data_IF_085155961440
#
_entry.id   IF_085155961440
#
_cell.length_a   1.000
_cell.length_b   1.000
_cell.length_c   1.000
_cell.angle_alpha   90.00
_cell.angle_beta   90.00
_cell.angle_gamma   90.00
#
_symmetry.space_group_name_H-M   'P 1'
#
loop_
_entity.id
_entity.type
_entity.pdbx_description
1 polymer ?
#
# COMPACT_ATOMS: atom_id res chain seq x y z
N UNK A 1 -1.24 -0.12 17.49
CA UNK A 1 -1.26 1.56 16.84
C UNK A 1 -1.14 1.02 14.68
N UNK A 2 -1.95 -0.20 14.86
CA UNK A 2 -2.31 -0.55 13.29
C UNK A 2 -3.37 0.26 12.69
N UNK A 3 -4.11 0.46 13.53
CA UNK A 3 -5.26 1.35 12.81
C UNK A 3 -5.30 2.45 12.19
N UNK A 4 -3.97 3.27 12.24
CA UNK A 4 -3.56 4.26 11.21
C UNK A 4 -3.22 3.84 9.57
N UNK A 5 -2.21 3.09 10.25
CA UNK A 5 -1.43 2.33 8.76
C UNK A 5 -2.53 1.50 8.00
N UNK A 6 -3.74 0.76 8.72
CA UNK A 6 -4.68 0.27 7.87
C UNK A 6 -5.64 1.39 7.12
N UNK A 7 -6.29 2.04 8.04
CA UNK A 7 -6.89 3.27 7.70
C UNK A 7 -6.11 4.13 6.10
N UNK A 8 -5.05 4.55 6.21
CA UNK A 8 -4.07 4.67 4.84
C UNK A 8 -4.60 3.90 4.09
N UNK A 9 -4.30 2.70 3.89
CA UNK A 9 -4.33 1.71 3.35
C UNK A 9 -5.53 1.47 2.28
N UNK A 10 -6.99 1.43 2.87
CA UNK A 10 -8.44 0.92 3.29
C UNK A 10 -8.87 2.52 2.07
N UNK A 11 -8.42 4.23 2.79
CA UNK A 11 -8.64 4.94 2.14
C UNK A 11 -7.86 5.22 0.72
N UNK A 12 -6.60 4.56 0.79
CA UNK A 12 -5.97 4.44 -0.70
C UNK A 12 -6.62 3.36 -1.79
N UNK A 13 -6.95 2.80 -1.83
CA UNK A 13 -7.85 1.86 -2.18
C UNK A 13 -9.26 2.04 -2.70
N UNK A 14 -9.92 2.46 -1.96
CA UNK A 14 -10.97 3.46 -2.28
C UNK A 14 -11.04 4.28 -3.04
N UNK A 15 -10.14 5.09 -2.42
CA UNK A 15 -9.88 6.74 -3.58
C UNK A 15 -9.61 5.86 -4.98
N UNK A 16 -9.34 4.78 -5.41
CA UNK A 16 -9.05 4.42 -6.86
C UNK A 16 -10.22 3.20 -6.91
N UNK A 17 -11.12 3.49 -6.32
CA UNK A 17 -12.68 2.74 -6.82
C UNK A 17 -12.80 1.47 -6.89
N UNK A 18 -11.61 0.70 -5.68
CA UNK A 18 -11.81 -0.65 -5.16
C UNK A 18 -12.92 -0.82 -4.15
N UNK A 19 -13.53 -1.71 -4.05
CA UNK A 19 -14.05 -2.34 -3.24
C UNK A 19 -13.45 -2.65 -2.06
N UNK A 20 -13.16 -2.31 -0.85
CA UNK A 20 -12.28 -2.69 0.85
C UNK A 20 -13.65 -3.59 1.05
N UNK A 21 -13.14 -4.60 1.87
CA UNK A 21 -13.30 -5.61 2.69
C UNK A 21 -12.28 -5.92 3.91
N UNK A 22 -12.38 -5.09 4.87
CA UNK A 22 -11.67 -5.35 6.26
C UNK A 22 -12.04 -6.38 6.93
N UNK A 23 -11.07 -7.39 6.53
CA UNK A 23 -11.52 -8.63 7.28
C UNK A 23 -11.44 -8.51 9.15
N UNK A 24 -10.79 -7.36 9.45
CA UNK A 24 -10.99 -7.58 11.09
C UNK A 24 -11.06 -5.72 11.56
N UNK A 25 -12.57 -6.28 11.72
CA UNK A 25 -13.11 -4.98 12.54
C UNK A 25 -13.06 -5.04 13.67
N UNK A 26 -12.73 -6.09 14.56
CA UNK A 26 -12.99 -5.82 15.99
C UNK A 26 -11.59 -7.27 16.07
N UNK A 27 -11.06 -6.88 17.65
CA UNK A 27 -9.95 -7.73 17.90
C UNK A 27 -10.46 -8.76 19.52
N UNK A 28 -11.05 -9.34 19.57
CA UNK A 28 -11.48 -10.34 20.61
C UNK A 28 -10.36 -11.05 21.67
N UNK A 29 -10.93 -10.70 22.97
CA UNK A 29 -9.15 -10.92 23.73
C UNK A 29 -9.17 -11.89 23.99
N UNK A 30 -9.91 -13.49 23.28
CA UNK A 30 -9.77 -14.58 23.76
C UNK A 30 -9.67 -15.23 22.63
N UNK A 31 -9.20 -15.29 20.94
CA UNK A 31 -9.19 -15.87 20.25
C UNK A 31 -7.90 -16.23 19.78
N UNK A 32 -6.83 -17.09 19.49
CA UNK A 32 -5.95 -17.54 19.18
C UNK A 32 -5.45 -16.65 17.85
N UNK A 33 -4.28 -16.16 17.75
CA UNK A 33 -4.58 -15.42 16.52
C UNK A 33 -4.64 -15.84 15.31
N UNK A 34 -5.41 -16.90 15.08
CA UNK A 34 -5.56 -17.00 13.48
C UNK A 34 -5.93 -16.54 12.59
N UNK A 35 -4.96 -15.08 12.02
CA UNK A 35 -5.78 -14.03 11.69
C UNK A 35 -4.50 -13.27 10.51
N UNK A 36 -4.24 -13.78 9.39
CA UNK A 36 -2.96 -13.25 8.56
C UNK A 36 -3.07 -12.17 7.62
N UNK A 37 -4.70 -12.04 7.45
CA UNK A 37 -5.40 -11.01 6.38
C UNK A 37 -5.67 -9.61 6.91
N UNK A 38 -5.45 -8.66 6.26
CA UNK A 38 -6.15 -6.97 7.00
C UNK A 38 -7.25 -6.39 5.67
N UNK A 39 -7.04 -6.93 4.78
CA UNK A 39 -8.03 -6.80 3.58
C UNK A 39 -8.27 -7.63 2.43
N UNK A 40 -9.37 -7.85 2.08
CA UNK A 40 -10.09 -7.83 0.20
C UNK A 40 -10.03 -7.00 0.17
N UNK A 41 -9.52 -6.62 -1.11
CA UNK A 41 -9.81 -6.31 -2.40
C UNK A 41 -10.06 -6.15 -3.15
N UNK A 42 -11.03 -5.50 -4.16
CA UNK A 42 -12.12 -5.91 -5.62
C UNK A 42 -11.78 -4.65 -6.57
N UNK A 43 -11.25 -4.92 -7.58
CA UNK A 43 -11.89 -3.73 -8.32
C UNK A 43 -13.14 -4.50 -9.61
N UNK A 44 -13.82 -3.58 -9.53
CA UNK A 44 -15.15 -3.77 -10.10
C UNK A 44 -14.87 -3.31 -11.78
N UNK A 45 -13.89 -3.43 -11.98
CA UNK A 45 -13.48 -3.00 -13.57
C UNK A 45 -11.83 -2.68 -13.81
N UNK A 46 -11.50 -3.78 -13.47
CA UNK A 46 -10.07 -4.07 -14.20
C UNK A 46 -9.83 -3.94 -15.38
N UNK A 47 -8.82 -2.92 -15.75
CA UNK A 47 -8.51 -2.87 -17.63
C UNK A 47 -7.81 -4.05 -17.67
N UNK A 48 -7.14 -4.50 -18.73
CA UNK A 48 -6.72 -5.27 -19.36
C UNK A 48 -4.96 -4.71 -19.43
N UNK A 49 -4.05 -5.33 -19.09
CA UNK A 49 -2.41 -5.32 -18.94
C UNK A 49 -1.51 -5.61 -20.47
N UNK A 50 -0.82 -5.65 -20.88
CA UNK A 50 0.05 -6.10 -21.78
C UNK A 50 1.23 -6.11 -20.85
N UNK A 51 1.55 -7.58 -20.32
CA UNK A 51 2.72 -7.82 -19.62
C UNK A 51 2.50 -8.03 -18.68
N UNK A 52 3.67 -8.29 -17.69
CA UNK A 52 3.20 -8.75 -16.65
C UNK A 52 3.10 -7.47 -15.45
N UNK A 53 2.89 -7.61 -13.87
CA UNK A 53 2.67 -6.26 -12.87
C UNK A 53 4.54 -6.58 -12.80
N UNK A 54 4.54 -5.27 -12.53
CA UNK A 54 5.91 -4.82 -11.10
C UNK A 54 5.98 -5.43 -9.98
N UNK A 55 6.97 -5.73 -9.82
CA UNK A 55 6.63 -6.51 -8.01
C UNK A 55 6.62 -5.59 -6.79
N UNK A 56 7.12 -4.08 -7.60
CA UNK A 56 6.70 -3.09 -6.61
C UNK A 56 6.07 -2.25 -7.04
N UNK A 57 4.37 -1.94 -6.64
CA UNK A 57 3.06 -1.37 -7.05
C UNK A 57 3.88 -0.23 -6.88
N UNK A 58 3.24 0.69 -8.00
CA UNK A 58 2.80 1.93 -7.69
C UNK A 58 1.11 2.32 -8.39
N UNK A 59 0.41 3.66 -8.00
CA UNK A 59 -0.47 3.91 -8.42
C UNK A 59 -1.28 3.19 -9.91
N UNK A 60 -0.08 3.63 -10.39
CA UNK A 60 -0.63 3.40 -11.72
C UNK A 60 -0.47 1.67 -12.49
N UNK A 61 -0.44 1.03 -11.42
CA UNK A 61 -0.65 -0.19 -12.25
C UNK A 61 -2.09 -1.15 -11.24
N UNK A 62 -2.47 -0.39 -10.22
CA UNK A 62 -3.84 -0.60 -9.38
C UNK A 62 -4.71 -0.69 -10.66
N UNK A 63 -5.35 -0.09 -11.73
CA UNK A 63 -6.39 -0.07 -12.85
C UNK A 63 -6.33 -1.27 -12.84
N UNK A 64 -4.69 -2.29 -12.70
CA UNK A 64 -5.08 -3.88 -13.56
C UNK A 64 -4.84 -5.06 -12.65
N UNK A 65 -5.39 -4.31 -11.23
CA UNK A 65 -5.07 -5.48 -10.16
C UNK A 65 -7.01 -5.79 -10.48
N UNK A 66 -7.27 -6.58 -10.73
CA UNK A 66 -8.52 -7.57 -10.80
C UNK A 66 -9.12 -7.89 -8.91
N UNK A 67 -8.54 -8.51 -8.21
CA UNK A 67 -8.24 -9.12 -6.43
C UNK A 67 -7.39 -8.86 -5.98
N UNK A 68 -7.45 -8.12 -4.75
CA UNK A 68 -6.14 -8.66 -4.09
C UNK A 68 -6.72 -9.36 -2.51
N UNK A 69 -5.56 -9.98 -1.92
CA UNK A 69 -5.50 -10.05 -0.29
C UNK A 69 -4.18 -9.10 -0.02
N UNK A 70 -4.32 -8.27 0.61
CA UNK A 70 -3.35 -6.78 1.40
C UNK A 70 -3.37 -6.96 2.86
N UNK A 71 -2.13 -7.38 3.66
CA UNK A 71 -1.26 -7.63 4.53
C UNK A 71 -0.54 -5.85 5.04
N UNK A 72 -0.76 -5.60 5.66
CA UNK A 72 -0.18 -4.30 6.18
C UNK A 72 0.90 -4.45 7.56
N UNK A 73 2.03 -4.29 7.19
CA UNK A 73 3.20 -3.99 7.81
C UNK A 73 3.24 -2.81 8.12
N UNK A 74 2.55 -2.39 9.16
CA UNK A 74 2.57 -0.71 9.98
C UNK A 74 4.01 -0.04 9.24
N UNK A 75 3.45 1.93 9.63
CA UNK A 75 4.29 2.52 8.86
C UNK A 75 5.97 2.59 9.58
N UNK A 76 5.87 2.40 11.49
CA UNK A 76 6.82 2.48 12.36
C UNK A 76 7.53 1.14 12.09
N UNK A 77 7.23 -0.04 11.37
CA UNK A 77 8.52 -1.34 11.29
C UNK A 77 9.75 -0.37 10.49
N UNK A 78 10.81 -1.20 10.81
CA UNK A 78 12.01 -0.99 10.18
C UNK A 78 11.91 -1.03 8.49
N UNK A 79 13.16 -0.46 8.29
CA UNK A 79 12.81 -0.96 6.57
C UNK A 79 13.36 -2.23 6.72
N UNK A 80 12.83 -2.81 5.54
CA UNK A 80 12.51 -4.69 5.06
C UNK A 80 13.38 -5.15 3.88
N UNK A 81 14.60 -5.09 5.43
CA UNK A 81 16.06 -5.57 4.27
C UNK A 81 15.27 -7.03 4.66
N UNK A 82 17.21 -7.94 3.91
CA UNK A 82 16.60 -9.55 4.06
C UNK A 82 16.81 -9.86 5.55
N UNK A 83 17.88 -9.29 6.42
CA UNK A 83 17.96 -9.52 7.65
C UNK A 83 17.02 -9.70 8.66
N UNK A 84 15.92 -8.22 8.26
CA UNK A 84 14.54 -8.18 9.26
C UNK A 84 13.56 -9.72 8.84
N UNK A 85 13.44 -9.34 7.38
CA UNK A 85 12.45 -10.36 6.86
C UNK A 85 12.92 -12.14 7.47
N UNK A 86 14.25 -12.39 7.37
CA UNK A 86 14.53 -13.50 8.02
C UNK A 86 14.22 -13.57 9.41
N UNK A 87 13.96 -12.38 10.19
CA UNK A 87 13.85 -12.93 11.83
C UNK A 87 12.37 -12.72 12.11
N UNK A 88 11.15 -12.07 11.40
CA UNK A 88 10.10 -12.12 11.28
C UNK A 88 9.04 -13.05 10.36
N UNK A 89 9.24 -14.17 10.30
CA UNK A 89 8.52 -15.76 10.15
C UNK A 89 7.49 -15.13 9.61
N UNK A 90 6.50 -14.35 10.42
CA UNK A 90 5.07 -14.27 10.77
C UNK A 90 4.51 -13.29 9.92
N UNK A 91 5.17 -12.34 9.06
CA UNK A 91 5.37 -11.95 7.86
C UNK A 91 4.79 -12.52 6.53
N UNK A 92 4.86 -14.12 6.96
CA UNK A 92 4.71 -14.65 5.61
C UNK A 92 3.35 -15.66 5.37
N UNK A 93 2.85 -15.64 7.30
CA UNK A 93 2.15 -16.69 7.20
C UNK A 93 0.76 -16.74 5.97
N UNK A 94 -0.04 -15.55 5.94
CA UNK A 94 -0.97 -15.47 4.59
C UNK A 94 -0.37 -15.93 3.36
N UNK A 95 0.55 -16.24 2.94
CA UNK A 95 0.99 -16.79 1.68
C UNK A 95 1.03 -18.65 2.23
N UNK A 96 0.87 -18.88 3.40
CA UNK A 96 0.42 -20.21 3.16
C UNK A 96 -0.28 -20.89 2.85
N UNK A 97 -0.54 -22.16 1.99
CA UNK A 97 -1.65 -22.41 1.15
C UNK A 97 -2.89 -22.41 1.87
N UNK A 98 -2.69 -23.03 3.48
CA UNK A 98 -3.88 -23.01 3.62
C UNK A 98 -4.96 -21.47 4.07
N UNK A 99 -4.35 -21.00 4.34
CA UNK A 99 -4.50 -19.36 4.61
C UNK A 99 -4.84 -18.81 3.57
N UNK A 100 -4.26 -18.56 2.30
CA UNK A 100 -4.14 -18.18 1.25
C UNK A 100 -5.79 -18.93 0.17
N UNK A 101 -6.18 -20.20 0.54
CA UNK A 101 -7.61 -20.69 -0.03
C UNK A 101 -8.79 -20.76 0.62
N UNK A 102 -8.59 -20.27 2.00
CA UNK A 102 -9.36 -19.93 2.83
C UNK A 102 -9.82 -18.49 2.58
N UNK A 103 -8.76 -17.43 1.69
CA UNK A 103 -9.06 -15.93 1.57
C UNK A 103 -9.69 -16.10 0.03
N UNK A 104 -8.74 -16.80 -0.77
CA UNK A 104 -9.38 -17.35 -2.03
C UNK A 104 -10.90 -17.55 -2.47
N UNK A 105 -11.54 -18.74 -1.58
CA UNK A 105 -13.25 -18.73 -1.33
C UNK A 105 -13.91 -17.61 -1.12
N UNK A 106 -12.96 -16.40 -0.29
CA UNK A 106 -14.12 -15.47 0.19
C UNK A 106 -14.26 -14.37 -1.26
N UNK A 107 -13.30 -14.71 -2.15
CA UNK A 107 -13.33 -14.07 -3.52
C UNK A 107 -14.28 -15.10 -4.59
N UNK A 108 -14.80 -16.04 -4.07
CA UNK A 108 -15.81 -16.55 -5.24
C UNK A 108 -14.60 -17.81 -6.13
N UNK A 109 -15.40 -18.23 -7.31
CA UNK A 109 -14.35 -19.31 -8.31
C UNK A 109 -13.70 -18.44 -8.96
N UNK A 110 -13.68 -17.05 -9.20
CA UNK A 110 -13.24 -16.18 -10.49
C UNK A 110 -11.57 -15.89 -10.01
N UNK A 111 -10.69 -16.95 -10.02
CA UNK A 111 -9.32 -16.89 -10.26
C UNK A 111 -8.61 -16.71 -9.13
N UNK A 112 -7.40 -16.88 -8.78
CA UNK A 112 -6.40 -16.72 -7.83
C UNK A 112 -6.03 -15.26 -7.34
N UNK A 113 -6.93 -14.80 -5.98
CA UNK A 113 -6.23 -13.22 -5.58
C UNK A 113 -4.62 -13.04 -5.63
N UNK A 114 -4.51 -12.04 -6.06
CA UNK A 114 -3.07 -11.28 -5.90
C UNK A 114 -2.58 -11.11 -4.32
N UNK A 115 -1.63 -11.78 -4.16
CA UNK A 115 -0.64 -11.76 -2.43
C UNK A 115 0.25 -10.30 -2.37
N UNK A 116 -0.52 -9.19 -1.77
CA UNK A 116 0.07 -7.23 -1.75
C UNK A 116 0.31 -7.56 -0.74
N UNK A 117 1.66 -7.38 -0.15
CA UNK A 117 2.24 -6.78 0.97
C UNK A 117 2.43 -5.05 1.12
N UNK A 118 1.95 -4.29 2.17
CA UNK A 118 1.96 -2.89 1.99
C UNK A 118 3.58 -2.84 3.14
N UNK A 119 3.94 -2.28 2.85
CA UNK A 119 5.61 -2.27 3.49
C UNK A 119 5.78 -0.45 3.72
N UNK A 120 6.80 -0.51 5.08
CA UNK A 120 6.69 0.93 5.20
C UNK A 120 8.12 1.41 4.37
N UNK A 121 9.24 0.82 4.28
CA UNK A 121 9.96 1.01 3.06
C UNK A 121 11.01 -0.11 2.45
N UNK A 122 11.39 -0.16 1.18
CA UNK A 122 12.63 -0.99 1.29
C UNK A 122 14.02 -0.47 1.34
N UNK A 123 14.79 -1.38 1.32
CA UNK A 123 16.31 -0.75 0.57
C UNK A 123 16.79 0.29 -0.04
N UNK A 124 16.71 1.23 0.06
CA UNK A 124 17.49 2.19 -0.80
C UNK A 124 18.97 1.75 -2.20
N UNK A 125 19.26 1.07 -1.12
CA UNK A 125 20.82 0.67 -1.97
C UNK A 125 20.37 -0.83 -2.85
N UNK A 126 20.55 -0.25 -4.32
CA UNK A 126 20.34 -1.78 -5.28
C UNK A 126 20.15 -2.63 -4.90
N UNK A 127 21.57 -3.34 -4.24
CA UNK A 127 22.21 -4.65 -4.36
C UNK A 127 20.62 -4.95 -3.28
N UNK A 128 20.76 -4.14 -2.05
CA UNK A 128 20.00 -4.68 -0.94
C UNK A 128 18.51 -4.77 -0.95
N UNK A 129 18.34 -4.23 -1.91
CA UNK A 129 16.45 -3.89 -2.12
C UNK A 129 16.13 -4.73 -3.24
N UNK A 130 17.44 -5.58 -4.30
CA UNK A 130 17.24 -6.81 -4.97
C UNK A 130 17.06 -8.16 -4.43
N UNK A 131 17.95 -7.94 -3.09
CA UNK A 131 17.79 -9.24 -2.26
C UNK A 131 16.56 -9.71 -1.72
N UNK A 132 16.37 -8.00 -0.94
CA UNK A 132 14.72 -8.30 -0.75
C UNK A 132 13.60 -8.32 -1.13
N UNK A 133 13.45 -8.05 -2.67
CA UNK A 133 12.43 -8.34 -3.38
C UNK A 133 12.76 -9.53 -3.85
N UNK A 134 14.13 -10.14 -3.81
CA UNK A 134 14.33 -12.02 -4.09
C UNK A 134 13.52 -13.03 -3.38
N UNK A 135 13.67 -12.26 -1.96
CA UNK A 135 13.82 -12.94 -0.71
C UNK A 135 11.99 -13.33 -0.86
N UNK A 136 11.42 -12.04 -0.74
CA UNK A 136 9.47 -11.88 -0.66
C UNK A 136 8.83 -13.06 -1.54
N UNK A 137 9.84 -12.44 -3.36
CA UNK A 137 9.63 -13.33 -4.33
C UNK A 137 9.46 -14.62 -3.82
N UNK A 138 10.51 -15.54 -3.42
CA UNK A 138 10.75 -16.65 -3.28
C UNK A 138 9.53 -16.87 -1.99
N UNK A 139 9.13 -16.53 -1.22
CA UNK A 139 8.11 -16.53 -0.35
C UNK A 139 6.66 -16.68 -0.78
N UNK A 140 6.56 -16.44 -2.09
CA UNK A 140 4.93 -16.37 -2.26
C UNK A 140 4.08 -15.11 -2.66
N UNK A 141 5.08 -14.27 -2.06
CA UNK A 141 4.63 -12.63 -1.93
C UNK A 141 4.25 -12.17 -3.57
N UNK A 142 3.12 -11.64 -4.18
CA UNK A 142 3.29 -11.59 -5.70
C UNK A 142 3.64 -10.41 -5.86
N UNK A 143 3.37 -9.40 -5.08
CA UNK A 143 3.79 -8.01 -5.09
C UNK A 143 3.63 -7.03 -3.89
N UNK A 144 4.16 -5.81 -3.55
CA UNK A 144 4.72 -5.14 -2.67
C UNK A 144 4.12 -3.92 -3.00
N UNK A 145 3.58 -3.48 -2.06
CA UNK A 145 3.23 -1.88 -2.08
C UNK A 145 3.64 -0.62 -0.98
N UNK A 146 4.63 0.22 -0.95
CA UNK A 146 5.39 0.79 -0.24
C UNK A 146 4.43 1.94 0.21
N UNK A 147 4.17 2.22 1.77
CA UNK A 147 3.55 3.44 2.48
C UNK A 147 3.85 4.81 1.82
N UNK A 148 5.20 4.99 1.43
CA UNK A 148 5.78 6.16 0.55
C UNK A 148 5.05 5.78 -1.03
N UNK A 149 4.59 5.23 -1.43
CA UNK A 149 3.83 5.37 -2.44
C UNK A 149 2.23 6.04 -2.19
N UNK A 150 1.43 5.39 -1.75
CA UNK A 150 0.33 6.00 -1.17
C UNK A 150 0.02 6.57 -0.91
N UNK A 151 0.99 7.38 0.14
CA UNK A 151 0.52 8.64 0.75
C UNK A 151 1.06 10.05 -0.22
N UNK A 152 2.07 9.59 -0.99
CA UNK A 152 2.39 10.61 -1.74
C UNK A 152 1.37 10.40 -3.03
N UNK A 153 0.39 9.64 -3.48
CA UNK A 153 -0.72 9.78 -4.02
C UNK A 153 -1.94 10.08 -3.55
N UNK A 154 -2.37 9.58 -2.51
CA UNK A 154 -3.29 10.26 -1.69
C UNK A 154 -3.19 11.95 -1.36
N UNK A 155 -1.92 12.29 -1.29
CA UNK A 155 -1.74 13.64 -1.20
C UNK A 155 -2.21 14.46 -3.02
N UNK A 156 -1.41 13.78 -4.16
CA UNK A 156 -1.65 14.32 -5.05
C UNK A 156 -3.02 14.28 -5.24
N UNK A 157 -4.18 13.28 -5.08
CA UNK A 157 -5.34 12.87 -5.41
C UNK A 157 -6.36 13.58 -4.83
N UNK A 158 -6.01 14.33 -3.28
CA UNK A 158 -6.78 14.88 -2.41
C UNK A 158 -6.92 16.49 -2.69
N UNK A 159 -8.19 17.18 -3.38
CA UNK A 159 -8.21 18.27 -3.74
C UNK A 159 -8.69 19.32 -2.55
N UNK A 160 -7.95 20.44 -2.72
CA UNK A 160 -8.85 21.58 -1.55
C UNK A 160 -10.18 22.22 -2.09
N UNK A 161 -10.81 21.92 -2.59
CA UNK A 161 -12.12 22.30 -3.66
C UNK A 161 -13.12 21.52 -3.58
N UNK A 162 -12.63 20.23 -2.77
CA UNK A 162 -13.61 18.67 -2.88
C UNK A 162 -14.03 18.39 -1.64
N UNK A 163 -15.58 17.97 -1.16
CA UNK A 163 -16.13 17.28 0.58
C UNK A 163 -15.28 15.84 0.39
N UNK A 164 -14.43 15.90 1.84
CA UNK A 164 -14.25 14.46 2.32
C UNK A 164 -14.77 14.31 3.48
N UNK A 165 -16.38 14.64 3.61
CA UNK A 165 -16.56 14.33 4.92
C UNK A 165 -16.47 13.12 5.69
N UNK A 166 -16.61 12.34 4.91
CA UNK A 166 -16.85 10.62 5.58
C UNK A 166 -15.35 9.70 5.65
N UNK A 167 -14.43 10.44 5.51
CA UNK A 167 -12.54 9.93 5.53
C UNK A 167 -12.27 11.44 6.28
N UNK A 168 -11.62 11.22 7.40
CA UNK A 168 -10.71 12.13 8.30
C UNK A 168 -9.56 12.40 7.77
N UNK A 169 -8.80 11.16 7.33
CA UNK A 169 -7.78 11.02 6.82
C UNK A 169 -7.65 11.56 5.53
N UNK A 170 -8.43 12.24 4.80
CA UNK A 170 -8.77 12.66 3.45
C UNK A 170 -8.67 14.17 4.04
N UNK A 171 -9.92 14.57 4.54
CA UNK A 171 -9.89 16.15 4.95
C UNK A 171 -9.02 16.14 5.98
N UNK A 172 -7.91 15.69 6.55
CA UNK A 172 -6.94 15.82 7.33
C UNK A 172 -5.63 16.31 6.28
N UNK A 173 -5.60 15.81 5.32
CA UNK A 173 -4.56 15.95 4.29
C UNK A 173 -4.66 16.97 3.28
N UNK A 174 -6.74 17.27 3.17
CA UNK A 174 -7.24 18.46 2.90
C UNK A 174 -6.97 19.69 3.43
N UNK A 175 -7.03 19.82 4.76
CA UNK A 175 -6.38 21.04 5.84
C UNK A 175 -5.15 21.38 5.24
N UNK A 176 -4.52 20.38 5.64
CA UNK A 176 -2.64 20.65 5.41
C UNK A 176 -2.38 20.84 3.91
N UNK A 177 -2.97 20.67 2.92
CA UNK A 177 -3.13 21.01 1.67
C UNK A 177 -3.64 22.56 1.66
N UNK A 178 -4.57 23.36 2.70
CA UNK A 178 -5.18 24.54 2.45
C UNK A 178 -4.25 25.81 3.05
N UNK A 179 -3.25 25.15 3.90
CA UNK A 179 -2.05 25.71 4.43
C UNK A 179 -0.81 25.25 4.30
N UNK A 180 -0.77 24.55 2.76
CA UNK A 180 0.72 25.37 2.39
C UNK A 180 1.91 24.20 3.24
N UNK A 181 1.00 23.32 3.62
CA UNK A 181 2.49 22.12 4.49
C UNK A 181 2.62 21.11 3.78
N UNK A 182 2.04 20.86 2.55
CA UNK A 182 2.42 19.83 1.59
C UNK A 182 3.60 20.82 0.82
N UNK A 183 5.22 20.32 0.86
CA UNK A 183 5.67 21.11 -0.54
C UNK A 183 6.03 20.29 -1.92
N UNK A 184 5.30 20.95 -3.19
CA UNK A 184 5.29 20.41 -4.34
C UNK A 184 6.71 20.09 -4.11
N UNK A 185 7.39 18.91 -5.19
CA UNK A 185 8.81 18.94 -5.68
C UNK A 185 9.19 19.62 -6.33
N UNK A 186 9.98 21.08 -5.44
CA UNK A 186 10.00 22.25 -5.94
C UNK A 186 11.27 22.33 -6.72
N UNK A 187 11.77 22.59 -8.38
CA UNK A 187 12.72 22.37 -9.58
C UNK A 187 13.49 23.78 -8.88
N UNK A 188 13.97 24.18 -7.41
CA UNK A 188 14.98 24.79 -6.69
C UNK A 188 16.49 24.86 -7.52
N UNK A 189 16.40 24.53 -8.82
CA UNK A 189 17.70 24.13 -9.76
C UNK A 189 17.66 26.00 -10.56
N UNK A 190 16.91 26.63 -10.95
CA UNK A 190 17.00 27.68 -11.62
C UNK A 190 16.23 28.76 -11.28
N UNK A 191 16.32 29.54 -10.36
CA UNK A 191 16.61 30.71 -9.67
C UNK A 191 17.54 31.37 -10.41
N UNK A 192 17.58 31.70 -11.64
CA UNK A 192 18.95 33.05 -12.15
C UNK A 192 18.66 34.35 -11.41
N UNK A 193 19.58 33.85 -10.52
CA UNK A 193 19.66 35.48 -9.65
C UNK A 193 20.17 36.90 -11.06
N UNK A 194 18.20 37.49 -11.09
CA UNK A 194 18.08 38.64 -11.81
C UNK A 194 19.38 39.89 -11.46
N UNK A 195 20.54 39.81 -12.18
CA UNK A 195 21.36 40.96 -11.94
C UNK A 195 20.65 42.28 -12.03
N UNK A 196 20.97 43.30 -10.72
CA UNK A 196 20.40 44.46 -10.58
C UNK A 196 21.27 45.39 -11.55
N UNK A 197 20.92 45.88 -12.47
CA UNK A 197 21.32 46.78 -13.28
C UNK A 197 21.52 48.00 -12.25
N UNK A 198 23.26 48.42 -12.25
CA UNK A 198 23.67 49.42 -11.88
C UNK A 198 23.20 50.83 -12.50
#
# INVERSE_FOLDING_TARGET
MSAVSETIVREYFELHEFLVRQHRKHVGQTRPQEEDIDFFVLNPHPQVREGTLPFVLGSADLPFIARAIVVVKGWHTETFSSAVLQNAPEIFRFVEPKVFQQAAQAFGKDGAPLKILVVPALPRAAPAQEQSISLLRSKGIDAVLPFRAMLADLIAETWVNRNYQKSDLLQLIRILKNYEFFKEPQLELFKTRRKAKA
#
